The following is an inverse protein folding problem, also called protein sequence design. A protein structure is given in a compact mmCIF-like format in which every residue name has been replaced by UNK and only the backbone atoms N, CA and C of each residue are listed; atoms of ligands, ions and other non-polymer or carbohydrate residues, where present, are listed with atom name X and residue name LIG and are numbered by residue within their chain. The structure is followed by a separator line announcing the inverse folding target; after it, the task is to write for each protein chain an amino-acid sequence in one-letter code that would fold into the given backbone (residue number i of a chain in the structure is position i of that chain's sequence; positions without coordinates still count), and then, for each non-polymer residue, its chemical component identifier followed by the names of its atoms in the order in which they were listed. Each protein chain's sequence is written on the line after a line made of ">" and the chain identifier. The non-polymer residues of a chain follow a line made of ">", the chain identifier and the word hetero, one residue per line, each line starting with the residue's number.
data_IF_358666365354
#
_entry.id   IF_358666365354
#
_cell.length_a   1.000
_cell.length_b   1.000
_cell.length_c   1.000
_cell.angle_alpha   90.00
_cell.angle_beta   90.00
_cell.angle_gamma   90.00
#
_symmetry.space_group_name_H-M   'P 1'
#
loop_
_entity.id
_entity.type
_entity.pdbx_description
1 polymer ?
#
# COMPACT_ATOMS: atom_id res chain seq x y z
N UNK A 1 -41.65 1.91 -30.39
CA UNK A 1 -40.83 1.49 -29.18
C UNK A 1 -39.84 0.90 -29.97
N UNK A 2 -38.17 1.10 -29.80
CA UNK A 2 -37.31 0.70 -30.80
C UNK A 2 -36.49 0.13 -29.33
N UNK A 3 -36.62 -1.05 -29.67
CA UNK A 3 -35.45 -1.75 -28.86
C UNK A 3 -34.10 -1.55 -29.18
N UNK A 4 -33.58 -0.47 -28.41
CA UNK A 4 -32.06 -0.25 -28.75
C UNK A 4 -31.10 -1.10 -28.08
N UNK A 5 -31.09 -2.01 -28.89
CA UNK A 5 -29.84 -3.48 -28.37
C UNK A 5 -28.86 -2.85 -26.57
N UNK A 6 -28.89 -3.04 -26.00
CA UNK A 6 -27.86 -3.14 -24.61
C UNK A 6 -26.70 -3.76 -25.32
N UNK A 7 -25.30 -2.55 -25.03
CA UNK A 7 -24.25 -3.16 -25.68
C UNK A 7 -23.90 -4.25 -25.36
N UNK A 8 -23.39 -5.54 -25.51
CA UNK A 8 -22.97 -6.52 -24.77
C UNK A 8 -21.69 -6.62 -24.00
N UNK A 9 -22.10 -7.01 -22.97
CA UNK A 9 -20.91 -6.61 -21.91
C UNK A 9 -19.36 -7.39 -21.82
N UNK A 10 -18.34 -6.70 -22.43
CA UNK A 10 -17.02 -7.12 -22.52
C UNK A 10 -16.76 -8.32 -22.39
N UNK A 11 -16.52 -10.01 -22.58
CA UNK A 11 -15.29 -10.44 -22.19
C UNK A 11 -14.35 -10.40 -21.57
N UNK A 12 -14.01 -10.46 -20.15
CA UNK A 12 -13.22 -10.45 -19.36
C UNK A 12 -11.80 -9.63 -19.86
N UNK A 13 -11.41 -10.60 -20.85
CA UNK A 13 -10.33 -10.34 -21.83
C UNK A 13 -10.45 -9.14 -22.33
N UNK A 14 -11.20 -9.11 -23.13
CA UNK A 14 -11.64 -7.57 -24.07
C UNK A 14 -11.69 -6.56 -22.78
N UNK A 15 -12.11 -6.41 -22.03
CA UNK A 15 -12.33 -5.08 -20.94
C UNK A 15 -11.16 -4.84 -20.71
N UNK A 16 -9.91 -5.63 -20.42
CA UNK A 16 -8.45 -5.40 -20.27
C UNK A 16 -7.89 -5.06 -21.15
N UNK A 17 -7.67 -4.70 -22.33
CA UNK A 17 -7.19 -4.60 -23.46
C UNK A 17 -7.67 -3.31 -23.72
N UNK A 18 -9.10 -3.14 -23.50
CA UNK A 18 -9.63 -1.80 -23.91
C UNK A 18 -9.51 -0.63 -22.36
N UNK A 19 -8.89 -1.33 -21.55
CA UNK A 19 -8.70 -0.17 -20.47
C UNK A 19 -7.85 -0.17 -20.74
N UNK A 20 -6.52 -0.99 -20.87
CA UNK A 20 -5.14 -0.52 -21.15
C UNK A 20 -4.77 0.62 -22.46
N UNK A 21 -5.39 0.48 -22.85
CA UNK A 21 -5.74 1.79 -24.82
C UNK A 21 -6.01 2.58 -24.12
N UNK A 22 -7.09 2.71 -23.35
CA UNK A 22 -8.21 4.04 -23.42
C UNK A 22 -7.93 4.84 -22.05
N UNK A 23 -6.87 4.67 -21.51
CA UNK A 23 -6.25 5.14 -20.15
C UNK A 23 -4.97 6.08 -20.70
N UNK A 24 -4.84 6.94 -20.14
CA UNK A 24 -4.05 8.21 -20.58
C UNK A 24 -3.30 8.49 -19.08
N UNK A 25 -1.70 8.70 -19.45
CA UNK A 25 -1.13 9.34 -18.59
C UNK A 25 -1.26 10.82 -18.28
N UNK A 26 -1.32 10.66 -16.78
CA UNK A 26 -2.16 12.03 -16.10
C UNK A 26 -3.46 12.25 -16.08
N UNK A 27 -4.05 11.72 -16.63
CA UNK A 27 -5.61 11.40 -16.30
C UNK A 27 -6.33 11.36 -14.76
N UNK A 28 -6.70 12.39 -14.41
CA UNK A 28 -7.16 12.20 -13.20
C UNK A 28 -8.18 11.09 -12.79
N UNK A 29 -8.54 10.52 -11.92
CA UNK A 29 -9.51 9.94 -11.81
C UNK A 29 -10.44 9.99 -10.45
N UNK A 30 -10.34 11.50 -10.43
CA UNK A 30 -11.32 12.21 -9.36
C UNK A 30 -11.20 12.44 -7.85
N UNK A 31 -11.58 12.60 -7.27
CA UNK A 31 -11.13 12.61 -5.23
C UNK A 31 -12.14 11.42 -4.87
N UNK A 32 -11.72 11.54 -3.36
CA UNK A 32 -12.81 10.91 -2.30
C UNK A 32 -12.15 11.97 -1.30
N UNK A 33 -13.23 12.15 -0.15
CA UNK A 33 -13.67 12.49 0.70
C UNK A 33 -13.77 12.01 1.95
N UNK A 34 -13.27 11.72 2.76
CA UNK A 34 -13.72 10.64 4.28
C UNK A 34 -13.63 11.35 5.72
N UNK A 35 -13.79 10.82 6.60
CA UNK A 35 -13.10 11.51 8.14
C UNK A 35 -12.51 10.30 8.31
N UNK A 36 -11.49 10.59 9.56
CA UNK A 36 -10.50 9.51 9.87
C UNK A 36 -11.55 9.76 11.49
N UNK A 37 -11.80 8.68 11.52
CA UNK A 37 -12.91 8.34 13.18
C UNK A 37 -12.18 7.98 14.35
N UNK A 38 -12.68 7.69 15.32
CA UNK A 38 -11.81 6.97 16.30
C UNK A 38 -12.41 5.45 16.40
N UNK A 39 -13.33 5.72 15.76
CA UNK A 39 -14.12 4.32 15.06
C UNK A 39 -13.30 3.10 13.92
N UNK A 40 -12.85 3.64 13.25
CA UNK A 40 -12.29 3.43 11.95
C UNK A 40 -10.86 3.31 12.58
N UNK A 41 -10.31 4.13 13.47
CA UNK A 41 -8.78 3.99 14.10
C UNK A 41 -9.03 2.43 15.11
N UNK A 42 -10.36 2.74 15.65
CA UNK A 42 -10.38 1.38 16.64
C UNK A 42 -10.78 -0.27 15.76
N UNK A 43 -11.15 0.06 14.90
CA UNK A 43 -11.71 -1.10 14.06
C UNK A 43 -10.13 -1.22 13.55
N UNK A 44 -9.28 -0.27 12.69
CA UNK A 44 -7.72 -0.70 12.06
C UNK A 44 -7.32 -1.64 13.21
N UNK A 45 -6.91 -0.97 14.00
CA UNK A 45 -6.16 -1.83 15.23
C UNK A 45 -6.52 -3.22 15.72
N UNK A 46 -7.54 -2.97 15.75
CA UNK A 46 -8.15 -4.58 16.15
C UNK A 46 -7.77 -5.41 14.84
N UNK A 47 -7.89 -5.24 13.80
CA UNK A 47 -7.83 -5.97 12.47
C UNK A 47 -6.21 -6.25 12.25
N UNK A 48 -5.10 -5.48 12.87
CA UNK A 48 -3.36 -6.02 12.46
C UNK A 48 -3.43 -6.00 13.51
N UNK A 49 -3.32 -5.93 14.88
CA UNK A 49 -3.62 -6.14 16.37
C UNK A 49 -1.95 -5.45 16.83
N UNK A 50 -2.34 -4.04 16.49
CA UNK A 50 -1.51 -2.90 16.05
C UNK A 50 -2.11 -1.82 17.57
N UNK A 51 -1.85 -1.36 18.38
CA UNK A 51 -2.35 -0.37 19.33
C UNK A 51 -1.28 0.72 19.58
N UNK A 52 -0.37 0.48 19.37
CA UNK A 52 0.79 1.28 19.75
C UNK A 52 0.63 3.21 18.86
N UNK A 53 0.65 2.74 17.85
CA UNK A 53 0.79 4.14 17.13
C UNK A 53 -0.84 4.96 16.99
N UNK A 54 -2.08 4.84 17.27
CA UNK A 54 -2.64 5.26 16.76
C UNK A 54 -3.41 5.69 15.41
N UNK A 55 -2.68 5.37 14.26
CA UNK A 55 -2.44 5.89 13.56
C UNK A 55 -3.18 4.65 12.47
N UNK A 56 -4.51 5.19 11.25
CA UNK A 56 -4.90 4.25 10.57
C UNK A 56 -3.63 4.40 9.01
N UNK A 57 -3.26 3.47 8.40
CA UNK A 57 -2.65 3.76 7.30
C UNK A 57 -3.84 3.54 5.94
N UNK A 58 -4.04 5.09 6.12
CA UNK A 58 -4.98 5.04 5.04
C UNK A 58 -5.06 4.95 3.77
N UNK A 59 -3.46 4.83 2.92
CA UNK A 59 -3.15 4.35 2.20
C UNK A 59 -3.97 2.83 1.31
N UNK A 60 -4.95 2.22 2.19
CA UNK A 60 -4.91 0.71 2.05
C UNK A 60 -5.97 0.35 1.52
N UNK A 61 -7.01 1.49 0.77
CA UNK A 61 -8.05 1.69 0.28
C UNK A 61 -8.48 2.74 -0.92
N UNK A 62 -7.35 3.62 -1.20
CA UNK A 62 -7.95 4.58 -2.22
C UNK A 62 -8.12 4.31 -3.75
N UNK A 63 -6.69 3.73 -3.89
CA UNK A 63 -6.47 3.15 -5.14
C UNK A 63 -7.68 2.90 -5.87
N UNK A 64 -7.84 1.30 -5.44
CA UNK A 64 -8.73 0.35 -6.01
C UNK A 64 -10.64 1.64 -5.94
N UNK A 65 -10.79 2.34 -5.13
CA UNK A 65 -12.09 3.21 -5.39
C UNK A 65 -11.88 4.46 -6.13
N UNK A 66 -10.55 4.98 -6.33
CA UNK A 66 -10.82 5.96 -7.46
C UNK A 66 -10.62 5.20 -8.67
N UNK A 67 -9.57 4.12 -8.70
CA UNK A 67 -10.13 3.64 -10.32
C UNK A 67 -11.36 2.63 -10.44
N UNK A 68 -11.97 2.44 -9.58
CA UNK A 68 -13.64 1.51 -9.64
C UNK A 68 -14.82 2.77 -10.08
N UNK A 69 -14.47 4.04 -9.37
CA UNK A 69 -15.64 5.02 -9.46
C UNK A 69 -15.33 5.45 -11.20
N UNK A 70 -14.42 5.29 -11.64
CA UNK A 70 -13.86 5.74 -12.61
C UNK A 70 -14.25 4.38 -13.55
N UNK A 71 -13.90 3.34 -13.78
CA UNK A 71 -13.60 2.42 -14.72
C UNK A 71 -14.34 1.06 -14.34
N UNK A 72 -15.18 1.04 -13.16
CA UNK A 72 -15.61 0.14 -13.01
C UNK A 72 -14.99 -1.03 -12.15
N UNK A 73 -15.37 -2.51 -12.33
CA UNK A 73 -14.61 -3.36 -11.64
C UNK A 73 -13.32 -3.80 -12.71
N UNK A 74 -12.27 -3.76 -12.21
CA UNK A 74 -11.28 -4.08 -12.56
C UNK A 74 -10.05 -4.83 -12.06
N UNK A 75 -10.12 -6.17 -12.52
CA UNK A 75 -9.35 -7.24 -12.11
C UNK A 75 -7.59 -6.78 -11.92
N UNK A 76 -7.08 -6.03 -11.25
CA UNK A 76 -5.74 -5.59 -10.63
C UNK A 76 -4.97 -6.33 -9.42
N UNK A 77 -3.70 -6.87 -10.05
CA UNK A 77 -2.90 -7.54 -9.36
C UNK A 77 -1.56 -6.42 -9.11
N UNK A 78 -1.86 -6.27 -7.27
CA UNK A 78 -0.86 -5.03 -7.10
C UNK A 78 0.76 -5.97 -6.78
N UNK A 79 1.36 -5.23 -7.78
CA UNK A 79 2.75 -5.50 -8.04
C UNK A 79 3.68 -4.90 -6.88
N UNK A 80 3.38 -3.35 -6.85
CA UNK A 80 4.51 -2.65 -5.56
C UNK A 80 4.15 -1.87 -4.92
N UNK A 81 4.19 -1.08 -4.16
CA UNK A 81 3.90 0.13 -3.37
C UNK A 81 4.82 1.02 -2.81
N UNK A 82 4.61 2.36 -3.15
CA UNK A 82 5.50 2.98 -2.64
C UNK A 82 4.94 4.41 -1.41
N UNK A 83 5.22 4.54 -0.22
CA UNK A 83 4.04 5.40 0.20
C UNK A 83 5.18 6.18 0.77
N UNK A 84 4.92 8.03 0.57
CA UNK A 84 5.63 9.11 1.23
C UNK A 84 5.19 9.70 2.30
N UNK A 85 5.48 9.76 3.99
CA UNK A 85 4.85 9.95 4.50
C UNK A 85 4.92 11.97 5.25
N UNK A 86 4.32 12.43 4.92
CA UNK A 86 4.31 13.70 5.43
C UNK A 86 4.12 14.26 6.80
N UNK A 87 3.08 13.34 7.11
CA UNK A 87 2.55 13.55 8.20
C UNK A 87 1.64 12.62 8.62
N UNK A 88 0.86 12.27 10.32
CA UNK A 88 -0.41 11.01 10.34
C UNK A 88 -1.39 12.10 10.32
N UNK A 89 -2.49 11.22 9.97
CA UNK A 89 -3.81 12.27 9.91
C UNK A 89 -4.31 12.41 11.16
N UNK A 90 -5.24 13.56 11.21
CA UNK A 90 -5.97 13.82 12.46
C UNK A 90 -6.95 13.53 12.79
N UNK A 91 -7.30 12.46 13.89
CA UNK A 91 -8.97 12.34 13.93
C UNK A 91 -9.59 13.32 13.97
N UNK A 92 -10.88 12.81 13.46
CA UNK A 92 -12.12 13.75 13.53
C UNK A 92 -11.69 15.21 12.35
N UNK A 93 -10.86 14.86 11.60
CA UNK A 93 -10.75 15.49 10.52
C UNK A 93 -10.94 15.44 8.85
N UNK A 94 -11.17 15.66 7.87
CA UNK A 94 -11.85 15.45 6.56
C UNK A 94 -9.93 14.95 6.33
N UNK A 95 -10.08 14.14 5.13
CA UNK A 95 -8.82 13.97 4.62
C UNK A 95 -9.60 14.02 3.25
N UNK A 96 -9.42 14.69 1.94
CA UNK A 96 -9.73 14.63 0.64
C UNK A 96 -8.37 13.63 0.22
N UNK A 97 -8.71 12.92 -0.80
CA UNK A 97 -7.44 11.82 -1.43
C UNK A 97 -7.61 12.02 -2.99
N UNK A 98 -6.48 12.55 -4.10
CA UNK A 98 -6.63 13.04 -5.12
C UNK A 98 -5.96 11.71 -5.90
N UNK A 99 -6.56 10.93 -7.05
CA UNK A 99 -5.96 10.03 -7.61
C UNK A 99 -5.43 10.35 -9.48
N UNK A 100 -4.32 10.20 -9.80
CA UNK A 100 -4.04 9.84 -11.13
C UNK A 100 -3.00 9.25 -11.64
N UNK A 101 -3.27 9.23 -12.89
CA UNK A 101 -2.77 7.87 -13.77
C UNK A 101 -1.41 8.89 -13.72
N UNK A 102 -0.27 7.56 -13.24
CA UNK A 102 1.27 8.27 -13.23
C UNK A 102 1.60 8.05 -14.34
N UNK A 103 1.37 6.99 -14.65
CA UNK A 103 2.10 5.99 -15.82
C UNK A 103 1.93 4.91 -16.28
N UNK A 104 1.73 4.24 -17.86
CA UNK A 104 1.73 2.47 -18.20
C UNK A 104 2.71 2.73 -19.02
N UNK A 105 2.63 1.31 -18.96
CA UNK A 105 3.97 0.59 -19.68
C UNK A 105 3.41 -1.03 -19.95
N UNK A 106 4.58 -1.58 -20.61
CA UNK A 106 4.78 -2.94 -21.20
C UNK A 106 5.89 -3.74 -20.97
N UNK A 107 6.33 -4.32 -19.62
CA UNK A 107 7.32 -5.27 -20.02
C UNK A 107 7.10 -6.42 -19.84
N UNK A 108 7.73 -7.61 -20.59
CA UNK A 108 7.40 -8.55 -21.00
C UNK A 108 6.55 -8.94 -20.84
N UNK A 109 5.93 -8.51 -21.93
CA UNK A 109 4.53 -8.50 -22.70
C UNK A 109 3.33 -8.06 -21.79
N UNK A 110 3.42 -8.25 -20.15
CA UNK A 110 2.49 -7.69 -19.10
C UNK A 110 2.18 -6.40 -19.46
N UNK A 111 1.09 -6.27 -19.31
CA UNK A 111 0.14 -4.40 -19.11
C UNK A 111 0.55 -4.08 -17.67
N UNK A 112 1.38 -3.03 -17.07
CA UNK A 112 1.19 -2.16 -15.96
C UNK A 112 0.58 -0.96 -16.34
N UNK A 113 0.11 -0.83 -14.67
CA UNK A 113 -0.48 0.71 -14.77
C UNK A 113 0.12 1.34 -13.33
N UNK A 114 0.83 2.31 -13.22
CA UNK A 114 1.00 3.17 -12.03
C UNK A 114 -0.07 4.20 -11.92
N UNK A 115 -0.43 4.34 -10.85
CA UNK A 115 -1.23 5.02 -10.00
C UNK A 115 -1.13 6.07 -8.91
N UNK A 116 -1.26 7.32 -8.88
CA UNK A 116 -0.50 7.84 -7.93
C UNK A 116 -1.68 8.57 -7.30
N UNK A 117 -1.50 8.78 -5.84
CA UNK A 117 -2.66 9.45 -4.99
C UNK A 117 -1.84 10.74 -3.81
N UNK A 118 -2.51 11.17 -3.26
CA UNK A 118 -2.01 11.97 -2.55
C UNK A 118 -3.39 12.93 -1.70
N UNK A 119 -3.22 12.64 -0.49
CA UNK A 119 -3.82 12.76 0.52
C UNK A 119 -4.04 14.16 1.26
N UNK A 120 -4.74 14.90 1.40
CA UNK A 120 -4.70 16.56 2.17
C UNK A 120 -5.74 16.33 3.21
N UNK A 121 -5.28 17.29 4.20
CA UNK A 121 -6.62 17.44 5.45
C UNK A 121 -7.19 18.53 4.80
N UNK A 122 -8.43 18.95 5.70
CA UNK A 122 -9.26 19.77 5.28
C UNK A 122 -8.73 21.46 5.29
N UNK A 123 -7.43 21.86 5.71
CA UNK A 123 -6.59 22.62 5.34
C UNK A 123 -5.28 22.53 4.42
N UNK A 124 -5.56 21.93 3.41
CA UNK A 124 -4.78 21.57 2.41
C UNK A 124 -3.33 20.72 2.82
N UNK A 125 -2.66 20.82 3.77
CA UNK A 125 -1.96 20.35 4.07
C UNK A 125 -1.17 18.69 3.97
N UNK A 126 -0.59 18.33 3.24
CA UNK A 126 -0.11 16.95 2.62
C UNK A 126 0.13 16.03 3.95
N UNK A 127 -0.82 15.13 3.76
CA UNK A 127 -0.90 13.38 4.60
C UNK A 127 0.09 12.41 4.49
N UNK A 128 -0.05 11.84 2.80
CA UNK A 128 0.46 10.68 2.34
C UNK A 128 0.31 10.53 0.96
N UNK A 129 1.73 10.37 0.07
CA UNK A 129 2.00 10.54 -1.07
C UNK A 129 2.01 8.88 -1.47
N UNK A 130 1.05 8.17 -2.19
CA UNK A 130 1.45 6.91 -2.40
C UNK A 130 1.63 6.92 -4.19
N UNK A 131 2.13 6.00 -4.48
CA UNK A 131 2.39 5.25 -5.72
C UNK A 131 2.03 4.05 -5.98
N UNK A 132 1.17 3.23 -6.36
CA UNK A 132 1.02 1.75 -6.65
C UNK A 132 1.09 1.50 -8.50
N UNK A 133 1.41 0.19 -8.04
CA UNK A 133 2.06 -0.56 -9.67
C UNK A 133 1.20 -1.39 -9.58
N UNK A 134 -0.11 -1.67 -10.55
CA UNK A 134 -0.71 -2.98 -10.70
C UNK A 134 -0.39 -3.53 -12.35
N UNK A 135 -0.53 -5.06 -12.41
CA UNK A 135 -0.36 -5.22 -13.61
C UNK A 135 -1.87 -6.13 -13.73
N UNK A 136 -2.21 -5.71 -15.53
CA UNK A 136 -3.78 -5.92 -15.63
C UNK A 136 -3.88 -7.43 -16.35
N UNK A 137 -4.71 -8.17 -15.45
CA UNK A 137 -4.68 -9.38 -16.52
C UNK A 137 -4.16 -10.84 -16.02
N UNK A 138 -3.19 -10.59 -15.62
CA UNK A 138 -2.04 -12.01 -15.14
C UNK A 138 -1.28 -11.40 -14.25
N UNK A 139 -0.91 -12.42 -13.61
CA UNK A 139 -0.02 -12.22 -11.95
C UNK A 139 1.32 -12.35 -12.59
N UNK A 140 2.18 -11.10 -12.51
CA UNK A 140 3.36 -11.14 -13.35
C UNK A 140 4.25 -12.19 -12.24
N UNK A 141 5.15 -12.64 -13.33
CA UNK A 141 6.72 -13.79 -12.39
C UNK A 141 7.02 -13.00 -11.16
N UNK A 142 6.83 -13.82 -10.23
CA UNK A 142 7.55 -14.01 -9.19
C UNK A 142 8.63 -12.51 -8.95
N UNK A 143 8.61 -11.38 -8.81
CA UNK A 143 10.30 -10.42 -9.14
C UNK A 143 11.21 -10.81 -7.91
N UNK A 144 12.16 -11.83 -8.33
CA UNK A 144 12.81 -12.62 -7.53
C UNK A 144 13.47 -11.23 -6.66
N UNK A 145 13.30 -11.14 -5.46
CA UNK A 145 14.27 -9.94 -4.76
C UNK A 145 15.22 -8.96 -5.41
N UNK A 146 14.90 -7.90 -5.25
CA UNK A 146 16.08 -6.80 -5.68
C UNK A 146 17.38 -7.41 -5.18
N UNK A 147 17.90 -7.68 -6.16
CA UNK A 147 19.41 -7.81 -6.04
C UNK A 147 20.13 -6.81 -5.64
N UNK A 148 20.34 -6.78 -4.08
CA UNK A 148 20.97 -5.88 -3.61
C UNK A 148 22.40 -6.10 -4.09
N UNK A 149 23.54 -5.88 -4.12
CA UNK A 149 24.50 -5.62 -3.80
C UNK A 149 24.82 -5.87 -2.22
N UNK A 150 25.28 -7.20 -1.86
CA UNK A 150 25.11 -7.69 -0.13
C UNK A 150 26.36 -6.83 0.05
N UNK A 151 25.88 -5.35 0.62
CA UNK A 151 26.47 -4.72 2.00
C UNK A 151 26.39 -5.40 3.39
N UNK A 152 27.52 -5.89 4.03
CA UNK A 152 26.76 -6.24 5.30
C UNK A 152 26.28 -4.77 6.06
N UNK A 153 24.98 -5.52 6.95
CA UNK A 153 24.07 -4.63 7.28
C UNK A 153 24.81 -4.14 8.73
N UNK A 154 24.36 -2.61 8.74
CA UNK A 154 25.04 -1.87 9.95
C UNK A 154 24.76 -2.36 10.92
N UNK A 155 23.18 -2.75 11.22
CA UNK A 155 22.78 -3.05 12.34
C UNK A 155 21.09 -3.55 11.76
N UNK A 156 20.82 -4.82 12.54
CA UNK A 156 19.22 -5.20 12.40
C UNK A 156 18.46 -4.62 13.34
N UNK A 157 17.06 -4.77 13.13
CA UNK A 157 16.23 -4.59 14.33
C UNK A 157 15.35 -5.10 14.78
N UNK A 158 14.91 -5.66 15.91
CA UNK A 158 14.13 -6.50 16.63
C UNK A 158 12.98 -7.13 15.53
N UNK A 159 13.17 -8.44 14.49
CA UNK A 159 11.60 -8.94 14.15
C UNK A 159 10.90 -8.91 14.86
N UNK A 160 10.02 -8.49 13.72
CA UNK A 160 8.38 -8.48 14.44
C UNK A 160 7.64 -10.19 13.64
N UNK A 161 7.06 -10.78 14.76
CA UNK A 161 6.26 -12.31 14.29
C UNK A 161 4.60 -11.74 14.52
N UNK A 162 4.30 -11.96 13.44
CA UNK A 162 2.51 -12.10 13.33
C UNK A 162 2.15 -13.32 12.80
N UNK A 163 1.50 -13.60 13.77
CA UNK A 163 0.25 -15.14 13.37
C UNK A 163 -1.08 -14.38 12.40
N UNK A 164 -1.60 -14.61 11.46
CA UNK A 164 -2.35 -14.04 10.63
C UNK A 164 -3.48 -15.24 10.88
N UNK A 165 -4.22 -14.95 11.86
CA UNK A 165 -5.20 -15.57 12.27
C UNK A 165 -6.79 -15.02 10.87
N UNK A 166 -7.60 -16.34 11.12
CA UNK A 166 -8.52 -16.30 9.84
C UNK A 166 -9.62 -15.43 10.17
N UNK A 167 -9.72 -15.26 11.33
CA UNK A 167 -10.83 -13.74 12.05
C UNK A 167 -10.09 -12.75 11.68
N UNK A 168 -9.15 -12.38 12.01
CA UNK A 168 -8.25 -10.76 11.80
C UNK A 168 -8.32 -10.78 9.86
N UNK A 169 -7.64 -11.91 9.42
CA UNK A 169 -7.83 -12.17 7.67
C UNK A 169 -9.55 -11.77 7.26
N UNK A 170 -10.27 -11.94 7.75
CA UNK A 170 -11.59 -11.51 7.25
C UNK A 170 -11.94 -10.31 7.91
N UNK A 171 -11.74 -10.08 8.92
CA UNK A 171 -11.81 -8.18 9.15
C UNK A 171 -11.19 -7.52 8.16
N UNK A 172 -9.70 -7.56 8.19
CA UNK A 172 -9.53 -6.95 6.91
C UNK A 172 -9.68 -7.15 5.94
N UNK A 173 -9.96 -8.11 5.31
CA UNK A 173 -10.29 -8.29 4.18
C UNK A 173 -11.73 -7.25 3.59
N UNK A 174 -12.55 -7.23 4.85
CA UNK A 174 -13.74 -6.49 4.93
C UNK A 174 -13.48 -5.05 5.79
N UNK A 175 -12.42 -4.67 5.91
CA UNK A 175 -12.13 -3.58 6.53
C UNK A 175 -13.17 -2.34 5.60
N UNK A 176 -12.70 -2.31 3.84
CA UNK A 176 -12.81 -1.27 3.19
C UNK A 176 -14.31 -1.16 2.83
N UNK A 177 -15.08 -2.61 2.96
CA UNK A 177 -16.35 -2.30 2.94
C UNK A 177 -17.25 -1.60 3.59
N UNK A 178 -16.92 -1.83 5.15
CA UNK A 178 -17.58 -1.39 6.45
C UNK A 178 -17.66 -0.05 6.38
N UNK A 179 -16.89 1.03 5.59
CA UNK A 179 -16.72 2.43 6.15
C UNK A 179 -17.80 3.43 5.06
N UNK A 180 -18.55 2.52 4.78
CA UNK A 180 -19.67 3.47 3.66
C UNK A 180 -19.01 4.43 2.99
N UNK A 181 -17.82 4.57 1.87
CA UNK A 181 -16.88 4.61 0.87
C UNK A 181 -17.01 4.65 -0.43
N UNK A 182 -18.01 4.34 -0.46
CA UNK A 182 -18.87 3.73 -1.60
C UNK A 182 -19.43 2.06 -1.49
N UNK A 183 -19.60 1.56 -2.48
CA UNK A 183 -19.81 -0.08 -2.73
C UNK A 183 -18.70 -1.00 -2.88
N UNK A 184 -18.08 -1.10 -2.30
CA UNK A 184 -16.56 -2.00 -2.57
C UNK A 184 -16.63 -3.00 -2.01
N UNK A 185 -16.26 -3.83 -3.24
CA UNK A 185 -16.28 -5.29 -2.65
C UNK A 185 -15.16 -5.98 -1.88
N UNK A 186 -15.33 -7.34 -1.23
CA UNK A 186 -14.40 -7.10 -0.11
C UNK A 186 -13.09 -7.23 -1.32
N UNK A 187 -11.96 -7.47 -0.60
CA UNK A 187 -10.91 -7.40 -1.63
C UNK A 187 -10.47 -9.24 -1.31
N UNK A 188 -9.79 -9.22 -2.70
CA UNK A 188 -9.55 -10.59 -3.25
C UNK A 188 -8.38 -11.09 -1.81
N UNK A 189 -8.11 -12.70 -2.30
CA UNK A 189 -7.38 -13.16 -1.42
C UNK A 189 -5.49 -12.65 -1.25
N UNK A 190 -5.39 -12.50 -2.66
CA UNK A 190 -4.28 -11.66 -3.07
C UNK A 190 -3.90 -10.51 -2.50
N UNK A 191 -4.50 -9.52 -3.10
CA UNK A 191 -5.07 -7.95 -2.22
C UNK A 191 -4.96 -8.26 -0.48
N UNK A 192 -5.80 -9.20 -0.36
CA UNK A 192 -5.30 -8.79 1.51
C UNK A 192 -4.04 -9.10 1.58
N UNK A 193 -3.72 -10.35 1.14
CA UNK A 193 -1.73 -11.03 1.68
C UNK A 193 -1.10 -9.66 1.09
N UNK A 194 -1.22 -9.06 0.15
CA UNK A 194 -0.31 -7.84 0.07
C UNK A 194 -0.06 -6.79 0.64
N UNK A 195 -1.39 -6.71 1.44
CA UNK A 195 -2.01 -5.49 2.08
C UNK A 195 -1.58 -5.76 3.36
N UNK A 196 -1.75 -6.85 3.32
CA UNK A 196 -1.47 -7.15 5.55
C UNK A 196 0.37 -7.14 5.03
N UNK A 197 1.04 -8.01 4.10
CA UNK A 197 2.79 -7.86 4.22
C UNK A 197 3.21 -6.20 4.19
N UNK A 198 2.52 -5.33 3.77
CA UNK A 198 2.86 -3.96 3.31
C UNK A 198 2.38 -3.40 5.02
N UNK A 199 1.01 -3.44 5.64
CA UNK A 199 0.65 -3.49 6.97
C UNK A 199 1.88 -3.66 7.91
N UNK A 200 2.13 -4.87 7.78
CA UNK A 200 3.38 -5.35 9.13
C UNK A 200 4.65 -4.68 8.89
N UNK A 201 4.85 -4.37 7.34
CA UNK A 201 6.15 -3.61 7.28
C UNK A 201 6.16 -2.19 8.10
N UNK A 202 4.89 -1.68 7.58
CA UNK A 202 4.56 -0.17 8.28
C UNK A 202 4.76 -0.42 9.57
N UNK A 203 4.45 -1.47 10.77
CA UNK A 203 4.19 -1.47 12.06
C UNK A 203 5.66 -1.26 12.62
N UNK A 204 6.21 -1.93 12.05
CA UNK A 204 7.58 -2.53 12.32
C UNK A 204 8.53 -1.36 12.01
N UNK A 205 8.26 -0.52 11.26
CA UNK A 205 8.80 1.07 11.23
C UNK A 205 8.62 2.25 11.88
N UNK A 206 7.07 1.66 11.90
CA UNK A 206 6.13 2.76 12.81
C UNK A 206 6.91 2.20 14.84
N UNK A 207 6.58 1.07 15.04
CA UNK A 207 7.29 0.58 16.30
C UNK A 207 8.59 0.99 16.48
N UNK A 208 9.73 1.06 15.81
CA UNK A 208 10.78 1.46 15.94
C UNK A 208 11.10 3.20 16.09
N UNK A 209 10.61 3.52 15.05
CA UNK A 209 11.04 5.09 14.67
C UNK A 209 9.83 6.09 14.89
N UNK A 210 8.88 5.68 15.01
CA UNK A 210 7.68 6.25 15.66
C UNK A 210 7.46 7.51 14.82
N UNK A 211 7.10 8.62 15.83
CA UNK A 211 6.66 9.95 14.36
C UNK A 211 8.26 10.39 13.78
N UNK A 212 9.46 10.02 13.30
CA UNK A 212 10.51 10.49 12.55
C UNK A 212 9.85 9.26 11.17
N UNK A 213 9.01 8.30 11.63
CA UNK A 213 8.42 7.27 10.10
C UNK A 213 7.50 8.11 9.42
N UNK A 214 6.39 8.70 10.54
CA UNK A 214 5.41 8.88 10.24
C UNK A 214 5.41 10.81 9.40
N UNK A 215 6.64 11.32 9.78
CA UNK A 215 6.76 12.76 9.43
C UNK A 215 8.30 12.50 8.82
N UNK A 216 7.84 11.69 7.19
CA UNK A 216 9.28 12.39 6.03
C UNK A 216 9.94 11.03 5.85
N UNK A 217 8.91 9.91 6.15
CA UNK A 217 9.62 8.32 6.06
C UNK A 217 9.01 8.09 4.61
N UNK A 218 9.64 6.97 4.19
CA UNK A 218 9.79 6.62 2.74
C UNK A 218 9.34 4.64 2.88
N UNK A 219 8.57 4.55 2.32
CA UNK A 219 8.33 2.75 2.42
C UNK A 219 7.95 2.71 0.97
N UNK A 220 9.00 1.65 0.67
CA UNK A 220 8.60 1.01 -0.93
C UNK A 220 8.92 -0.47 -0.71
N UNK A 221 7.78 -1.44 -1.46
CA UNK A 221 7.24 -2.68 -1.22
C UNK A 221 7.05 -3.34 -2.44
N UNK A 222 7.55 -4.55 -2.95
CA UNK A 222 8.02 -5.31 -4.04
C UNK A 222 6.71 -6.14 -3.37
N UNK A 223 5.55 -7.16 -3.78
CA UNK A 223 4.93 -8.20 -3.45
C UNK A 223 5.62 -9.54 -4.71
N UNK A 224 5.89 -10.12 -3.34
CA UNK A 224 6.57 -11.60 -4.06
C UNK A 224 5.66 -12.48 -4.23
N UNK A 225 5.08 -12.63 -2.68
CA UNK A 225 4.07 -13.69 -2.90
C UNK A 225 2.76 -13.26 -1.47
N UNK A 226 1.92 -13.46 -1.69
CA UNK A 226 0.63 -12.92 -0.79
C UNK A 226 0.53 -14.14 0.18
N UNK A 227 0.57 -13.10 1.66
CA UNK A 227 0.39 -14.09 2.64
C UNK A 227 -0.57 -14.91 2.28
N UNK A 228 -1.42 -15.67 3.20
CA UNK A 228 -2.09 -16.55 3.53
C UNK A 228 -2.58 -16.46 4.93
N UNK A 229 -4.26 -16.87 5.34
CA UNK A 229 -4.25 -17.20 6.24
C UNK A 229 -4.03 -18.20 7.09
N UNK A 230 -4.36 -18.45 8.69
CA UNK A 230 -3.42 -19.60 9.60
C UNK A 230 -2.23 -20.03 9.10
N UNK A 231 -1.63 -18.65 8.73
CA UNK A 231 0.04 -18.90 9.01
C UNK A 231 0.69 -17.81 9.68
N UNK A 232 1.96 -17.79 10.27
CA UNK A 232 3.01 -17.01 10.98
C UNK A 232 3.27 -16.31 9.70
N UNK A 233 4.12 -14.78 9.96
CA UNK A 233 5.09 -14.28 8.90
C UNK A 233 6.01 -13.27 9.83
N UNK A 234 7.20 -13.38 9.33
CA UNK A 234 8.39 -12.87 9.98
C UNK A 234 8.33 -11.75 9.34
N UNK A 235 8.51 -10.23 10.02
CA UNK A 235 9.17 -9.22 9.33
C UNK A 235 10.39 -8.59 9.93
N UNK A 236 11.49 -8.52 9.24
CA UNK A 236 13.00 -8.18 9.55
C UNK A 236 13.13 -6.78 8.59
N UNK A 237 13.87 -5.80 9.01
CA UNK A 237 14.80 -4.77 8.45
C UNK A 237 16.30 -5.16 8.66
N UNK A 238 16.93 -4.22 8.32
CA UNK A 238 18.36 -4.07 8.23
C UNK A 238 18.79 -3.28 8.02
N UNK A 239 19.29 -2.02 8.84
CA UNK A 239 19.69 -0.50 8.43
C UNK A 239 20.96 -0.91 7.72
N UNK A 240 20.98 -0.31 6.38
CA UNK A 240 21.76 -1.03 5.14
C UNK A 240 22.83 0.90 4.89
N UNK A 241 22.52 2.23 5.27
CA UNK A 241 23.51 2.98 5.16
C UNK A 241 22.86 4.36 6.69
N UNK A 242 23.72 4.71 7.21
CA UNK A 242 23.43 6.21 7.91
C UNK A 242 23.95 6.85 6.84
N UNK A 243 23.41 8.23 6.94
CA UNK A 243 24.31 9.61 6.17
C UNK A 243 23.89 10.94 7.04
N UNK A 244 24.03 11.38 7.09
CA UNK A 244 24.02 12.76 7.83
C UNK A 244 23.57 13.88 6.63
N UNK A 245 22.55 14.40 6.28
CA UNK A 245 21.98 15.60 5.53
C UNK A 245 21.37 16.66 6.11
N UNK A 246 22.41 17.59 5.94
CA UNK A 246 21.59 19.13 6.20
C UNK A 246 22.14 18.75 8.50
N UNK A 247 20.59 19.11 8.58
CA UNK A 247 20.71 18.59 10.29
C UNK A 247 19.74 17.80 10.61
N UNK A 248 20.12 16.66 9.50
CA UNK A 248 19.30 15.41 10.03
C UNK A 248 19.88 14.24 9.72
N UNK A 249 19.62 13.41 10.43
CA UNK A 249 20.38 11.63 9.79
C UNK A 249 19.60 10.97 8.83
N UNK A 250 19.76 10.57 7.85
CA UNK A 250 18.87 9.84 7.16
C UNK A 250 19.41 8.30 7.20
N UNK A 251 18.37 7.42 7.52
CA UNK A 251 18.86 6.30 7.91
C UNK A 251 17.83 5.11 6.60
N UNK A 252 18.45 4.60 5.82
CA UNK A 252 18.41 3.22 4.76
C UNK A 252 18.25 2.24 5.10
N UNK A 253 16.95 1.85 5.15
CA UNK A 253 16.66 0.49 5.53
C UNK A 253 16.19 -0.42 3.93
N UNK A 254 16.67 -2.15 4.48
CA UNK A 254 16.06 -3.23 3.74
C UNK A 254 14.99 -3.59 4.46
N UNK A 255 13.96 -4.22 3.98
CA UNK A 255 12.89 -4.66 4.65
C UNK A 255 12.51 -6.13 4.34
N UNK A 256 12.42 -7.30 4.68
CA UNK A 256 12.03 -8.77 4.13
C UNK A 256 10.94 -8.94 5.18
N UNK A 257 9.58 -9.57 4.01
CA UNK A 257 8.21 -10.08 5.14
C UNK A 257 8.18 -11.62 4.67
N UNK A 258 8.61 -12.54 5.07
CA UNK A 258 8.87 -13.70 5.06
C UNK A 258 7.15 -14.83 5.45
N UNK A 259 7.15 -15.60 5.20
CA UNK A 259 6.17 -16.42 5.73
C UNK A 259 7.05 -17.68 6.56
N UNK A 260 6.33 -18.21 7.34
CA UNK A 260 6.60 -19.46 8.51
C UNK A 260 7.32 -20.50 6.90
N UNK A 261 7.17 -20.78 6.11
CA UNK A 261 7.62 -21.43 5.15
C UNK A 261 8.99 -21.13 4.14
N UNK A 262 9.56 -20.38 4.99
CA UNK A 262 10.80 -19.08 4.48
C UNK A 262 10.36 -19.03 3.28
N UNK A 263 8.87 -18.63 2.44
CA UNK A 263 8.84 -18.17 1.22
C UNK A 263 8.38 -16.58 1.45
N UNK A 264 9.43 -15.90 0.55
CA UNK A 264 9.72 -14.45 0.31
C UNK A 264 7.72 -13.57 -0.19
N UNK A 265 7.68 -13.07 1.31
CA UNK A 265 5.94 -12.42 1.01
C UNK A 265 6.29 -11.18 -0.42
N UNK A 266 7.12 -10.37 1.08
CA UNK A 266 7.67 -8.93 0.26
C UNK A 266 8.75 -8.67 0.92
N UNK A 267 9.32 -7.69 -0.69
CA UNK A 267 10.90 -6.83 0.06
C UNK A 267 10.55 -5.60 -0.14
N UNK A 268 11.33 -5.07 0.55
CA UNK A 268 11.28 -3.16 0.26
C UNK A 268 12.42 -2.78 0.89
N UNK A 269 12.12 -1.37 0.66
CA UNK A 269 13.15 -0.40 1.06
C UNK A 269 12.44 0.65 1.68
N UNK A 270 13.06 1.44 2.80
CA UNK A 270 12.84 2.59 3.68
C UNK A 270 13.48 3.29 4.12
N UNK A 271 13.48 4.18 3.73
CA UNK A 271 13.80 5.97 3.68
C UNK A 271 13.38 6.62 5.33
N UNK A 272 14.31 6.78 6.90
CA UNK A 272 13.60 7.12 7.77
C UNK A 272 14.96 8.63 7.63
N UNK A 273 14.19 10.06 7.86
CA UNK A 273 14.90 10.96 8.61
C UNK A 273 14.45 11.57 9.85
N UNK A 274 15.89 11.22 10.42
CA UNK A 274 15.74 11.79 12.12
C UNK A 274 16.74 12.96 12.15
N UNK A 275 15.84 13.78 13.08
CA UNK A 275 16.66 15.35 13.28
C UNK A 275 17.26 15.32 13.97
N UNK A 276 18.76 15.41 13.85
CA UNK A 276 20.10 15.55 14.13
C UNK A 276 19.75 16.26 15.56
N UNK A 277 20.54 15.51 16.90
CA UNK A 277 20.84 16.14 18.10
C UNK A 277 21.48 17.12 17.83
N UNK A 278 20.41 18.27 18.42
CA UNK A 278 21.05 20.06 18.66
C UNK A 278 22.57 19.35 19.76
N UNK A 279 23.60 19.47 19.31
CA UNK A 279 24.86 19.57 19.95
C UNK A 279 24.82 21.21 20.69
#
# INVERSE_FOLDING_TARGET
>A
MTNIPQPLEPTPHESYALFYETVNIGEQLGHLEYRVTEEMLHKYCSTVEYWQSGYVNLAIREFHQVLSNKYGHINLTSCSRNDYYYRPPIIDRRVQVSGWIRDKYISDGIQYLVVGTLAIDDIGTEILKTQETFSLGINPPLHQSIADVESQPIQQLPALEKRIEKHTWNLFKHFNSEFEIGDLEPMTEQETGNLLAFTYAHELLTETYGMNFLKGGLLNVVFCNSLLPDQTCTISAEVNRISEISERTRTDLKILVKRQDDVLAASGKATILIPSPIT
#
